data_IF_928984612265
#
_entry.id   IF_928984612265
#
_cell.length_a   1.000
_cell.length_b   1.000
_cell.length_c   1.000
_cell.angle_alpha   90.00
_cell.angle_beta   90.00
_cell.angle_gamma   90.00
#
_symmetry.space_group_name_H-M   'P 1'
#
loop_
_entity.id
_entity.type
_entity.pdbx_description
1 polymer ?
#
# COMPACT_ATOMS: atom_id res chain seq x y z
N UNK A 1 -11.14 3.26 -20.27
CA UNK A 1 -9.84 3.85 -19.54
C UNK A 1 -10.85 5.20 -18.73
N UNK A 2 -11.16 5.08 -17.46
CA UNK A 2 -11.96 6.55 -16.99
C UNK A 2 -11.12 8.02 -16.80
N UNK A 3 -9.84 7.52 -16.89
CA UNK A 3 -9.13 8.70 -16.82
C UNK A 3 -7.80 8.25 -17.86
N UNK A 4 -8.19 8.67 -19.19
CA UNK A 4 -7.34 8.97 -20.36
C UNK A 4 -6.02 10.33 -19.93
N UNK A 5 -5.27 10.20 -20.54
CA UNK A 5 -4.22 10.90 -20.03
C UNK A 5 -3.39 11.28 -18.61
N UNK A 6 -4.06 10.12 -17.75
CA UNK A 6 -3.18 9.74 -16.55
C UNK A 6 -1.79 9.40 -16.74
N UNK A 7 -0.64 9.82 -16.58
CA UNK A 7 0.68 9.02 -16.14
C UNK A 7 0.49 8.23 -14.73
N UNK A 8 1.06 6.41 -15.02
CA UNK A 8 0.50 6.03 -13.68
C UNK A 8 2.42 5.22 -13.53
N UNK A 9 2.55 5.18 -12.12
CA UNK A 9 3.98 4.62 -12.03
C UNK A 9 3.50 2.97 -10.88
N UNK A 10 3.40 1.88 -11.72
CA UNK A 10 3.13 0.60 -10.63
C UNK A 10 4.28 0.12 -10.33
N UNK A 11 4.59 0.03 -8.97
CA UNK A 11 5.55 -0.84 -8.12
C UNK A 11 5.11 -1.67 -7.83
N UNK A 12 5.88 -3.34 -7.93
CA UNK A 12 5.39 -4.73 -7.49
C UNK A 12 6.89 -5.16 -7.05
N UNK A 13 6.81 -5.13 -5.93
CA UNK A 13 7.91 -6.05 -5.06
C UNK A 13 8.46 -7.66 -5.83
N UNK A 14 7.60 -8.66 -6.12
CA UNK A 14 7.89 -9.79 -6.27
C UNK A 14 8.01 -10.00 -7.69
N UNK A 15 8.80 -10.18 -8.24
CA UNK A 15 9.88 -10.45 -9.78
C UNK A 15 8.92 -11.24 -10.82
N UNK A 16 8.26 -12.32 -10.27
CA UNK A 16 7.38 -13.11 -11.14
C UNK A 16 5.79 -12.09 -11.06
N UNK A 17 5.76 -11.75 -10.58
CA UNK A 17 4.49 -10.95 -10.56
C UNK A 17 4.35 -9.86 -11.09
N UNK A 18 5.81 -8.88 -11.25
CA UNK A 18 6.19 -7.74 -11.84
C UNK A 18 6.34 -8.12 -13.35
N UNK A 19 7.19 -9.34 -13.49
CA UNK A 19 6.62 -10.26 -14.92
C UNK A 19 5.58 -10.06 -15.48
N UNK A 20 4.44 -10.75 -15.24
CA UNK A 20 3.27 -10.64 -15.54
C UNK A 20 2.59 -9.46 -15.55
N UNK A 21 2.78 -8.70 -14.94
CA UNK A 21 2.23 -6.94 -14.70
C UNK A 21 2.80 -6.59 -16.11
N UNK A 22 3.88 -6.77 -16.10
CA UNK A 22 4.78 -6.03 -17.11
C UNK A 22 4.32 -5.96 -18.66
N UNK A 23 3.57 -7.79 -18.91
CA UNK A 23 3.27 -8.14 -20.16
C UNK A 23 1.86 -8.11 -20.20
N UNK A 24 1.14 -7.77 -19.25
CA UNK A 24 -0.22 -7.23 -19.19
C UNK A 24 -0.59 -5.73 -19.75
N UNK A 25 0.88 -5.07 -19.28
CA UNK A 25 0.53 -3.26 -19.36
C UNK A 25 1.09 -2.88 -20.26
N UNK A 26 2.37 -3.74 -21.25
CA UNK A 26 2.85 -3.35 -22.01
C UNK A 26 2.49 -2.56 -23.26
N UNK A 27 1.41 -2.63 -23.69
CA UNK A 27 0.69 -1.61 -24.31
C UNK A 27 0.32 -0.02 -23.82
N UNK A 28 0.22 -0.45 -22.74
CA UNK A 28 -0.12 0.95 -22.08
C UNK A 28 1.00 2.37 -22.15
N UNK A 29 0.72 2.70 -22.86
CA UNK A 29 2.14 4.41 -23.21
C UNK A 29 2.27 5.23 -22.08
N UNK A 30 1.36 5.36 -21.15
CA UNK A 30 1.54 6.59 -19.74
C UNK A 30 1.93 5.52 -18.41
N UNK A 31 2.25 4.31 -18.56
CA UNK A 31 2.20 3.33 -17.38
C UNK A 31 3.78 2.45 -17.58
N UNK A 32 4.53 2.87 -16.09
CA UNK A 32 5.68 2.09 -16.28
C UNK A 32 5.51 1.30 -15.18
N UNK A 33 5.77 0.06 -15.34
CA UNK A 33 5.92 -1.20 -14.10
C UNK A 33 7.15 -0.54 -13.69
N UNK A 34 7.63 -1.12 -12.00
CA UNK A 34 9.05 -1.12 -11.70
C UNK A 34 8.87 -2.13 -10.83
N UNK A 35 9.51 -3.37 -10.35
CA UNK A 35 10.04 -3.88 -9.84
C UNK A 35 11.02 -3.69 -8.56
N UNK A 36 10.38 -3.35 -8.30
CA UNK A 36 11.07 -2.25 -6.34
C UNK A 36 9.75 -2.40 -5.27
N UNK A 37 10.52 -2.89 -4.24
CA UNK A 37 9.19 -2.74 -3.09
C UNK A 37 9.22 -1.44 -2.47
N UNK A 38 8.08 -0.82 -2.46
CA UNK A 38 7.59 0.90 -1.65
C UNK A 38 8.42 0.01 -0.72
N UNK A 39 9.08 1.26 0.45
CA UNK A 39 9.49 0.93 1.55
C UNK A 39 10.31 2.50 2.09
N UNK A 40 10.82 2.77 2.98
CA UNK A 40 11.18 3.69 4.11
C UNK A 40 12.60 4.48 3.55
N UNK A 41 13.18 3.33 2.53
CA UNK A 41 14.83 3.65 2.36
C UNK A 41 14.80 2.63 1.01
N UNK A 42 16.41 3.01 -0.13
CA UNK A 42 16.80 2.65 -0.96
C UNK A 42 17.38 1.11 -0.83
N UNK A 43 17.84 0.59 0.57
CA UNK A 43 18.62 -0.50 0.75
C UNK A 43 18.31 -2.05 0.19
N UNK A 44 16.94 -2.20 -0.47
CA UNK A 44 16.38 -3.26 -0.36
C UNK A 44 15.75 -3.63 0.95
N UNK A 45 14.86 -4.59 0.53
CA UNK A 45 14.15 -5.30 1.98
C UNK A 45 13.63 -6.85 1.71
N UNK A 46 13.98 -7.59 2.92
CA UNK A 46 13.66 -9.18 3.04
C UNK A 46 11.89 -9.43 2.97
N UNK A 47 11.17 -9.68 1.79
CA UNK A 47 9.71 -10.00 2.06
C UNK A 47 9.68 -11.59 1.63
N UNK A 48 8.38 -12.31 2.34
CA UNK A 48 8.11 -13.58 2.43
C UNK A 48 7.48 -13.42 1.26
N UNK A 49 7.81 -14.14 0.04
CA UNK A 49 6.63 -14.80 -0.80
C UNK A 49 5.97 -16.26 -0.68
N UNK A 50 4.44 -15.73 -0.22
CA UNK A 50 3.66 -17.10 0.49
C UNK A 50 2.40 -17.32 -0.15
N UNK A 51 3.00 -17.51 -1.67
CA UNK A 51 1.88 -17.62 -2.86
C UNK A 51 1.40 -16.31 -3.78
N UNK A 52 0.82 -16.39 -4.19
CA UNK A 52 0.16 -15.74 -5.44
C UNK A 52 -0.36 -14.26 -4.75
N UNK A 53 -0.56 -14.14 -3.68
CA UNK A 53 -1.41 -12.51 -3.51
C UNK A 53 -1.01 -12.39 -2.16
N UNK A 54 0.14 -12.44 -1.70
CA UNK A 54 0.73 -12.01 -0.29
C UNK A 54 1.75 -12.07 -0.35
N UNK A 55 2.83 -11.35 -0.52
CA UNK A 55 4.47 -10.55 -0.31
C UNK A 55 4.40 -9.87 0.78
N UNK A 56 4.48 -10.33 2.10
CA UNK A 56 4.49 -10.01 3.44
C UNK A 56 5.81 -9.48 4.18
N UNK A 57 5.87 -7.98 4.65
CA UNK A 57 7.19 -8.26 5.07
C UNK A 57 7.33 -9.29 7.08
N UNK A 58 5.95 -9.54 7.16
CA UNK A 58 5.95 -9.89 8.40
C UNK A 58 5.92 -11.69 7.91
N UNK A 59 5.50 -12.51 7.10
CA UNK A 59 5.79 -13.43 6.78
C UNK A 59 7.27 -14.51 6.93
N UNK A 60 7.03 -15.74 7.58
CA UNK A 60 8.40 -16.25 8.35
C UNK A 60 8.69 -17.54 6.83
N UNK A 61 8.19 -17.31 5.93
CA UNK A 61 8.68 -18.40 5.00
C UNK A 61 9.23 -17.76 3.67
N UNK A 62 9.51 -18.57 2.92
CA UNK A 62 10.32 -18.18 1.48
C UNK A 62 10.91 -17.04 1.37
N UNK A 63 11.27 -16.33 2.31
CA UNK A 63 12.28 -15.09 2.30
C UNK A 63 12.99 -14.63 0.84
N UNK A 64 13.03 -13.25 0.54
CA UNK A 64 13.62 -13.00 -0.71
C UNK A 64 14.05 -11.72 -0.52
N UNK A 65 15.47 -11.28 -0.34
CA UNK A 65 15.72 -9.87 -0.49
C UNK A 65 15.22 -9.46 -1.99
N UNK A 66 14.75 -8.11 -1.93
CA UNK A 66 14.21 -7.32 -3.23
C UNK A 66 14.60 -5.68 -2.92
N UNK A 67 14.90 -5.32 -4.21
CA UNK A 67 15.40 -3.81 -4.29
C UNK A 67 14.10 -3.38 -3.92
N UNK A 68 14.79 -1.91 -3.26
CA UNK A 68 13.22 -0.90 -2.57
C UNK A 68 13.75 0.26 -3.06
N UNK A 69 12.68 1.13 -2.80
CA UNK A 69 12.28 2.63 -3.32
C UNK A 69 11.63 3.26 -1.84
N UNK A 70 12.52 4.65 -1.76
CA UNK A 70 11.70 5.44 -0.83
C UNK A 70 10.45 6.11 -1.56
N UNK A 71 8.91 6.15 -0.84
CA UNK A 71 7.81 6.53 -1.12
C UNK A 71 7.84 8.08 -1.29
N UNK A 72 8.56 8.14 -0.23
CA UNK A 72 8.69 9.59 0.09
C UNK A 72 9.47 10.43 -1.25
N UNK A 73 10.59 9.99 -1.47
CA UNK A 73 11.14 10.45 -2.19
C UNK A 73 11.00 10.85 -3.76
N UNK A 74 9.97 9.21 -4.17
CA UNK A 74 8.98 9.49 -5.04
C UNK A 74 8.03 10.61 -5.13
N UNK A 75 7.32 10.57 -4.23
CA UNK A 75 6.34 11.94 -4.02
C UNK A 75 7.09 13.77 -4.28
N UNK A 76 8.35 13.65 -3.13
CA UNK A 76 9.12 14.80 -3.33
C UNK A 76 9.21 15.05 -5.09
N UNK A 77 9.69 14.03 -5.72
CA UNK A 77 10.28 14.26 -6.89
C UNK A 77 9.10 14.92 -7.94
N UNK A 78 7.63 14.75 -7.60
CA UNK A 78 6.37 15.08 -8.46
C UNK A 78 6.10 16.64 -7.41
N UNK A 79 5.41 17.31 -8.84
CA UNK A 79 4.98 18.57 -8.24
C UNK A 79 3.46 18.21 -7.41
N UNK A 80 2.87 17.45 -7.67
CA UNK A 80 1.87 17.11 -7.56
C UNK A 80 1.62 15.78 -7.99
N UNK A 81 0.51 14.97 -7.19
CA UNK A 81 -0.02 13.46 -7.06
C UNK A 81 -1.43 13.93 -7.45
N UNK A 82 -2.02 13.35 -8.55
CA UNK A 82 -3.36 13.66 -7.72
C UNK A 82 -4.01 11.89 -7.28
N UNK A 83 -3.54 10.65 -7.31
CA UNK A 83 -3.95 9.20 -6.78
C UNK A 83 -2.45 8.94 -6.27
N UNK A 84 -2.98 8.60 -5.09
CA UNK A 84 -1.90 7.66 -4.35
C UNK A 84 -2.14 6.05 -4.08
N UNK A 85 -2.08 5.27 -4.22
CA UNK A 85 -3.05 4.04 -3.83
C UNK A 85 -1.66 3.27 -3.18
N UNK A 86 -1.94 2.83 -2.17
CA UNK A 86 -0.54 1.74 -1.04
C UNK A 86 -1.26 0.57 -0.71
N UNK A 87 -1.07 -0.26 -0.93
CA UNK A 87 -1.41 -1.60 -1.20
C UNK A 87 0.03 -2.88 -0.62
N UNK A 88 0.40 -2.93 0.55
CA UNK A 88 1.78 -3.19 0.34
C UNK A 88 1.71 -4.22 1.68
N UNK A 89 0.97 -5.00 1.81
CA UNK A 89 0.76 -6.41 2.95
C UNK A 89 1.76 -6.28 4.22
N UNK A 90 0.86 -4.79 4.88
CA UNK A 90 1.51 -4.48 6.48
C UNK A 90 2.69 -4.01 6.44
N UNK A 91 2.92 -3.03 5.47
CA UNK A 91 4.14 -1.97 5.61
C UNK A 91 3.45 -0.73 5.82
N UNK A 92 2.51 -0.48 5.55
CA UNK A 92 1.44 0.83 5.29
C UNK A 92 2.03 1.85 6.32
N UNK A 93 2.05 1.72 7.62
CA UNK A 93 2.23 2.56 8.85
C UNK A 93 3.40 3.11 8.49
N UNK A 94 4.73 1.97 8.36
CA UNK A 94 6.12 2.42 8.66
C UNK A 94 6.46 3.52 7.01
N UNK A 95 5.61 2.99 6.12
CA UNK A 95 5.72 4.01 4.59
C UNK A 95 5.04 5.39 5.18
N UNK A 96 3.70 5.34 5.30
CA UNK A 96 3.15 6.46 5.96
C UNK A 96 3.56 7.45 6.72
N UNK A 97 3.92 7.03 7.45
CA UNK A 97 4.78 7.48 8.58
C UNK A 97 6.29 8.16 8.01
N UNK A 98 6.87 7.39 7.25
CA UNK A 98 8.30 8.02 6.37
C UNK A 98 7.75 9.42 5.76
N UNK A 99 6.84 9.24 4.84
CA UNK A 99 6.00 10.19 3.94
C UNK A 99 5.71 10.97 4.74
N UNK A 100 4.86 11.28 5.99
CA UNK A 100 3.70 12.33 6.08
C UNK A 100 4.10 13.32 5.60
N UNK A 101 5.22 13.93 5.90
CA UNK A 101 5.34 15.34 5.09
C UNK A 101 5.33 15.81 3.81
N UNK A 102 5.56 14.99 3.11
CA UNK A 102 4.72 15.02 1.59
C UNK A 102 3.92 14.28 0.97
N UNK A 103 2.94 14.00 2.52
CA UNK A 103 1.39 14.16 1.51
C UNK A 103 0.93 14.96 1.52
N UNK A 104 1.23 16.70 2.06
CA UNK A 104 0.65 17.95 1.17
C UNK A 104 0.78 17.86 -0.39
N UNK A 105 1.60 16.53 -0.99
CA UNK A 105 1.66 16.57 -2.44
C UNK A 105 0.71 16.07 -3.08
N UNK A 106 -0.15 15.09 -2.22
CA UNK A 106 -1.40 14.08 -2.67
C UNK A 106 -2.74 15.23 -2.11
N UNK A 107 -3.56 14.74 -3.59
CA UNK A 107 -4.74 14.83 -3.40
C UNK A 107 -5.71 13.70 -2.89
N UNK A 108 -5.46 12.58 -3.45
CA UNK A 108 -6.51 11.26 -2.90
C UNK A 108 -5.52 9.68 -2.55
N UNK A 109 -5.92 9.57 -1.89
CA UNK A 109 -5.23 7.89 -1.29
C UNK A 109 -5.97 7.52 -0.66
N UNK A 110 -5.53 6.33 -1.74
CA UNK A 110 -6.01 4.77 -1.24
C UNK A 110 -5.40 4.03 -0.49
N UNK A 111 -5.44 4.11 0.76
CA UNK A 111 -4.84 2.22 1.37
C UNK A 111 -5.68 0.89 2.06
N UNK A 112 -5.12 0.05 1.48
CA UNK A 112 -5.55 -1.36 1.79
C UNK A 112 -4.63 -1.48 2.76
N UNK A 113 -5.15 -1.38 4.37
CA UNK A 113 -4.77 -1.22 5.58
C UNK A 113 -4.61 -2.67 6.09
N UNK A 114 -3.06 -3.41 6.70
CA UNK A 114 -3.31 -4.79 7.11
C UNK A 114 -2.79 -5.04 8.54
N UNK A 115 -3.63 -5.74 8.84
CA UNK A 115 -2.98 -6.09 10.52
C UNK A 115 -2.95 -7.24 10.86
N UNK A 116 -2.20 -7.51 11.23
CA UNK A 116 -1.16 -8.76 12.21
C UNK A 116 -2.07 -9.11 13.05
N UNK A 117 -2.35 -10.41 13.86
CA UNK A 117 -2.61 -10.68 15.40
C UNK A 117 -1.26 -10.47 16.31
N UNK A 118 -0.03 -10.48 15.72
CA UNK A 118 1.27 -10.86 16.11
C UNK A 118 1.99 -9.46 16.14
N UNK A 119 1.47 -8.35 15.28
CA UNK A 119 1.98 -6.96 15.53
C UNK A 119 0.79 -6.30 16.44
N UNK A 120 1.47 -4.78 16.84
CA UNK A 120 0.38 -3.78 17.00
C UNK A 120 0.16 -2.97 15.90
N UNK A 121 -1.63 -2.99 16.13
CA UNK A 121 -2.79 -2.65 15.36
C UNK A 121 -2.55 -0.86 15.35
N UNK A 122 -1.91 -0.45 14.30
CA UNK A 122 -1.67 0.98 14.10
C UNK A 122 -2.29 1.68 13.19
N UNK A 123 -3.60 1.26 13.21
CA UNK A 123 -4.65 2.25 12.47
C UNK A 123 -4.62 3.36 12.40
N UNK A 124 -4.32 4.32 14.02
CA UNK A 124 -4.77 5.31 14.49
C UNK A 124 -3.39 6.04 13.93
N UNK A 125 -2.52 5.49 14.11
CA UNK A 125 -1.26 6.30 13.50
C UNK A 125 -1.82 6.71 12.08
N UNK A 126 -1.98 5.79 11.56
CA UNK A 126 -2.49 6.34 9.55
C UNK A 126 -3.46 7.77 9.57
N UNK A 127 -4.72 7.02 10.42
CA UNK A 127 -5.53 8.03 10.40
C UNK A 127 -5.17 9.33 10.88
N UNK A 128 -4.53 9.58 11.98
CA UNK A 128 -3.60 10.76 12.65
C UNK A 128 -2.90 11.43 11.37
N UNK A 129 -2.38 10.90 10.31
CA UNK A 129 -1.15 11.31 9.97
C UNK A 129 -2.22 12.06 8.61
N UNK A 130 -3.48 11.19 8.40
CA UNK A 130 -3.95 12.00 7.32
C UNK A 130 -4.63 13.13 7.75
N UNK A 131 -5.26 13.01 9.05
CA UNK A 131 -6.02 13.90 9.52
C UNK A 131 -5.00 15.81 9.72
N UNK A 132 -3.99 15.82 9.64
CA UNK A 132 -2.41 16.08 10.30
C UNK A 132 -2.28 16.89 8.72
N UNK A 133 -2.41 15.90 7.52
CA UNK A 133 -2.25 16.12 6.73
C UNK A 133 -4.32 17.19 5.52
N UNK A 134 -4.60 17.53 5.89
CA UNK A 134 -6.16 17.85 5.82
C UNK A 134 -6.65 16.70 4.85
N UNK A 135 -6.59 15.41 4.96
CA UNK A 135 -7.38 14.53 4.17
C UNK A 135 -8.85 14.45 5.03
N UNK A 136 -9.89 13.94 4.34
CA UNK A 136 -10.97 13.76 4.95
C UNK A 136 -10.70 12.07 4.32
N UNK A 137 -11.44 10.97 4.95
CA UNK A 137 -11.56 9.94 4.54
C UNK A 137 -13.45 8.92 5.06
N UNK A 138 -13.45 8.23 4.73
CA UNK A 138 -14.15 6.78 5.03
C UNK A 138 -13.52 5.48 4.98
N UNK A 139 -13.95 4.76 5.58
CA UNK A 139 -13.68 3.31 5.80
C UNK A 139 -14.22 2.57 5.78
N UNK A 140 -13.74 1.48 4.66
CA UNK A 140 -14.63 -0.02 4.01
C UNK A 140 -14.03 -0.75 4.53
N UNK A 141 -14.81 -2.00 5.11
CA UNK A 141 -14.52 -3.48 4.98
C UNK A 141 -14.95 -4.49 3.98
N UNK A 142 -13.55 -4.78 3.71
CA UNK A 142 -13.81 -5.61 2.26
C UNK A 142 -14.48 -6.91 2.28
N UNK A 143 -14.49 -7.75 3.92
CA UNK A 143 -15.04 -8.90 4.04
C UNK A 143 -15.79 -8.82 5.34
N UNK A 144 -17.28 -9.07 5.65
CA UNK A 144 -18.00 -8.95 6.52
C UNK A 144 -17.65 -9.82 7.84
N UNK A 145 -17.53 -9.63 8.72
CA UNK A 145 -17.57 -10.44 10.47
C UNK A 145 -19.20 -10.59 11.02
N UNK A 146 -19.43 -11.26 10.16
CA UNK A 146 -21.02 -11.50 10.55
C UNK A 146 -21.29 -11.93 12.30
N UNK A 147 -19.91 -11.83 13.29
CA UNK A 147 -19.98 -12.51 14.57
C UNK A 147 -18.75 -12.06 14.88
N UNK A 148 -18.71 -9.97 15.08
CA UNK A 148 -17.29 -9.75 15.62
C UNK A 148 -16.68 -10.25 16.65
N UNK A 149 -16.96 -10.74 17.85
CA UNK A 149 -16.58 -10.65 18.87
C UNK A 149 -15.95 -12.61 19.02
N UNK A 150 -16.67 -13.07 17.63
CA UNK A 150 -16.43 -14.61 18.06
C UNK A 150 -15.65 -14.80 16.81
N UNK A 151 -15.53 -14.39 15.78
CA UNK A 151 -14.73 -14.41 14.55
C UNK A 151 -13.88 -13.11 14.12
N UNK A 152 -13.24 -13.45 15.26
CA UNK A 152 -11.75 -12.55 15.20
C UNK A 152 -10.28 -12.90 14.36
N UNK A 153 -10.56 -14.01 13.97
CA UNK A 153 -9.18 -14.59 13.09
C UNK A 153 -10.08 -14.56 11.50
N UNK A 154 -9.25 -14.55 10.62
CA UNK A 154 -9.60 -14.71 8.91
C UNK A 154 -9.60 -16.04 9.37
N UNK A 155 -10.41 -17.27 8.51
CA UNK A 155 -10.02 -18.24 8.32
C UNK A 155 -9.18 -18.98 7.20
N UNK A 156 -9.15 -17.95 6.15
CA UNK A 156 -8.20 -18.33 5.11
C UNK A 156 -7.13 -17.67 5.60
N UNK A 157 -6.92 -16.40 6.00
CA UNK A 157 -5.19 -15.71 6.51
C UNK A 157 -5.55 -15.44 7.96
N UNK A 158 -5.08 -17.03 8.93
CA UNK A 158 -5.30 -16.84 10.78
C UNK A 158 -4.00 -15.88 11.44
N UNK A 159 -3.14 -15.25 10.49
CA UNK A 159 -2.54 -14.38 10.86
C UNK A 159 -2.69 -13.05 10.66
N UNK A 160 -3.74 -12.65 9.98
CA UNK A 160 -4.26 -11.39 9.75
C UNK A 160 -5.55 -11.30 10.14
N UNK A 161 -5.67 -10.38 11.14
CA UNK A 161 -6.85 -10.18 11.90
C UNK A 161 -7.44 -8.78 11.38
N UNK A 162 -7.20 -8.24 10.88
CA UNK A 162 -7.74 -7.32 9.89
C UNK A 162 -7.45 -6.89 8.99
N UNK A 163 -8.45 -6.11 7.81
CA UNK A 163 -8.15 -5.60 6.25
C UNK A 163 -9.42 -4.48 6.24
N UNK A 164 -8.78 -3.10 6.27
CA UNK A 164 -9.46 -1.92 5.45
C UNK A 164 -9.04 -1.74 4.64
N UNK A 165 -10.02 -0.69 3.44
CA UNK A 165 -9.68 0.16 2.49
C UNK A 165 -10.36 1.58 3.15
N UNK A 166 -9.13 2.29 2.90
CA UNK A 166 -9.34 3.51 3.98
C UNK A 166 -9.26 4.49 2.42
N UNK A 167 -10.19 5.35 1.97
CA UNK A 167 -10.30 6.32 0.86
C UNK A 167 -10.01 7.85 1.70
N UNK A 168 -9.23 8.15 1.25
CA UNK A 168 -8.72 9.76 1.48
C UNK A 168 -8.63 10.70 0.38
N UNK A 169 -9.14 11.77 0.31
CA UNK A 169 -9.14 12.95 -0.01
C UNK A 169 -9.46 14.48 0.55
N UNK A 170 -8.52 15.61 0.13
CA UNK A 170 -8.67 16.64 0.10
C UNK A 170 -9.57 17.10 -0.90
N UNK A 171 -10.46 18.33 0.42
CA UNK A 171 -11.26 19.07 -0.33
C UNK A 171 -10.78 20.06 -1.25
N UNK A 172 -10.99 20.53 -2.29
CA UNK A 172 -10.96 21.44 -2.85
C UNK A 172 -11.29 22.87 -2.28
N UNK A 173 -10.45 23.74 -2.20
CA UNK A 173 -10.38 25.16 -1.76
C UNK A 173 -10.72 26.25 -2.86
#
# INVERSE_FOLDING_TARGET
MIFPNSKVKAFEADPEIAKVLFLNLKNEKDLQVINKAIWINDYGIEISLEGADAASIYGNKNKVRVNSVRLKDLIEAEEKINMLKIDIEGAETDVIQDCKESLRKVEKIFIEFHSFVNHRQELDVILQILTENDFRYFIKQPVDRNIPFINKINKNYPEMDLQLNIFAYKIDK
#
